data_IF_852906594838
#
_entry.id   IF_852906594838
#
_cell.length_a   1.000
_cell.length_b   1.000
_cell.length_c   1.000
_cell.angle_alpha   90.00
_cell.angle_beta   90.00
_cell.angle_gamma   90.00
#
_symmetry.space_group_name_H-M   'P 1'
#
loop_
_entity.id
_entity.type
_entity.pdbx_description
1 polymer ?
#
# COMPACT_ATOMS: atom_id res chain seq x y z
N UNK A 1 1.94 -1.48 -6.90
CA UNK A 1 2.05 0.13 -6.13
C UNK A 1 2.38 0.43 -4.69
N UNK A 2 3.13 0.62 -3.85
CA UNK A 2 4.34 0.81 -2.56
C UNK A 2 2.86 1.03 -1.78
N UNK A 3 1.23 2.07 -2.01
CA UNK A 3 0.55 2.69 -1.31
C UNK A 3 -0.57 1.55 -1.25
N UNK A 4 -0.68 0.70 -1.84
CA UNK A 4 -1.73 -0.73 -0.91
C UNK A 4 -1.11 -1.09 -0.15
N UNK A 5 0.30 -1.77 -0.55
CA UNK A 5 1.02 -2.65 0.85
C UNK A 5 1.32 -1.50 2.02
N UNK A 6 1.36 -0.85 1.61
CA UNK A 6 1.41 0.07 2.97
C UNK A 6 0.74 0.24 3.86
N UNK A 7 -0.77 0.74 3.52
CA UNK A 7 -1.95 0.53 3.94
C UNK A 7 -2.17 -0.30 5.17
N UNK A 8 -1.96 -1.43 4.05
CA UNK A 8 -2.70 -2.93 4.54
C UNK A 8 -1.33 -3.00 5.75
N UNK A 9 -0.19 -3.14 5.14
CA UNK A 9 1.01 -3.35 6.70
C UNK A 9 0.43 -2.18 8.06
N UNK A 10 0.47 -1.37 7.61
CA UNK A 10 0.45 -0.38 8.70
C UNK A 10 -0.89 -1.03 9.96
N UNK A 11 -2.06 -1.23 9.08
CA UNK A 11 -3.19 -1.81 10.23
C UNK A 11 -3.20 -3.20 10.38
N UNK A 12 -2.68 -4.52 9.63
CA UNK A 12 -2.31 -5.33 9.83
C UNK A 12 -0.81 -5.77 11.22
N UNK A 13 -0.49 -4.72 11.09
CA UNK A 13 1.09 -4.58 12.03
C UNK A 13 0.81 -3.73 13.12
N UNK A 14 -0.55 -2.92 13.11
CA UNK A 14 -0.57 -2.24 14.66
C UNK A 14 -0.49 -3.27 15.27
N UNK A 15 -0.32 -3.95 15.74
CA UNK A 15 -0.36 -4.88 17.13
C UNK A 15 0.86 -5.64 16.87
N UNK A 16 1.21 -6.68 17.75
CA UNK A 16 1.84 -7.71 17.89
C UNK A 16 1.20 -8.97 18.02
N UNK A 17 1.86 -9.45 16.30
CA UNK A 17 1.16 -11.12 16.23
C UNK A 17 2.07 -12.25 17.08
N UNK A 18 1.46 -13.00 17.70
CA UNK A 18 1.94 -13.91 18.44
C UNK A 18 2.68 -15.59 17.45
N UNK A 19 1.80 -15.56 16.46
CA UNK A 19 2.30 -16.56 15.20
C UNK A 19 2.70 -15.99 14.02
N UNK A 20 3.41 -16.59 12.71
CA UNK A 20 3.25 -16.03 11.48
C UNK A 20 1.70 -16.29 11.08
N UNK A 21 0.85 -17.20 11.59
CA UNK A 21 -0.26 -17.44 10.82
C UNK A 21 -1.31 -16.49 10.94
N UNK A 22 -1.70 -15.78 12.69
CA UNK A 22 -2.06 -15.07 12.76
C UNK A 22 -1.80 -13.69 12.03
N UNK A 23 -0.58 -13.12 11.61
CA UNK A 23 0.06 -12.15 11.10
C UNK A 23 -0.95 -12.38 9.61
N UNK A 24 -0.83 -13.53 9.18
CA UNK A 24 -1.23 -13.59 7.73
C UNK A 24 -3.05 -13.63 7.96
N UNK A 25 -3.45 -14.27 8.95
CA UNK A 25 -4.64 -13.90 9.22
C UNK A 25 -5.21 -12.37 9.04
N UNK A 26 -4.31 -11.64 9.80
CA UNK A 26 -4.18 -10.05 9.96
C UNK A 26 -4.19 -9.19 8.57
N UNK A 27 -3.11 -9.67 7.82
CA UNK A 27 -3.34 -9.33 6.57
C UNK A 27 -4.16 -9.14 5.61
N UNK A 28 -5.16 -10.62 5.52
CA UNK A 28 -5.58 -11.08 4.94
C UNK A 28 -7.10 -10.57 5.06
N UNK A 29 -7.02 -10.01 6.36
CA UNK A 29 -8.40 -9.32 7.10
C UNK A 29 -8.48 -7.70 6.35
N UNK A 30 -7.03 -7.07 6.83
CA UNK A 30 -7.03 -5.47 5.98
C UNK A 30 -7.17 -5.47 4.60
N UNK A 31 -6.77 -6.58 3.70
CA UNK A 31 -6.91 -6.46 2.36
C UNK A 31 -8.45 -7.05 2.02
N UNK A 32 -9.14 -8.02 2.96
CA UNK A 32 -10.69 -7.88 2.70
C UNK A 32 -11.59 -6.36 2.72
N UNK A 33 -10.63 -5.79 4.11
CA UNK A 33 -11.67 -4.33 4.29
C UNK A 33 -10.98 -2.99 3.82
N UNK A 34 -10.02 -3.50 2.54
CA UNK A 34 -9.71 -2.44 2.08
C UNK A 34 -11.19 -1.55 0.76
N UNK A 35 -11.38 -0.67 1.20
CA UNK A 35 -11.99 -0.44 0.54
C UNK A 35 -11.98 -0.04 -1.15
N UNK A 36 -12.64 -0.66 -2.24
CA UNK A 36 -12.42 -0.39 -3.47
C UNK A 36 -12.22 1.14 -4.33
N UNK A 37 -12.72 1.98 -3.80
CA UNK A 37 -12.49 3.11 -4.34
C UNK A 37 -10.70 3.70 -3.78
N UNK A 38 -10.88 2.99 -2.71
CA UNK A 38 -9.08 3.18 -2.38
C UNK A 38 -8.33 2.71 -3.27
N UNK A 39 -8.40 1.46 -3.44
CA UNK A 39 -7.75 0.90 -4.22
C UNK A 39 -7.43 1.76 -5.70
N UNK A 40 -9.39 2.09 -6.54
CA UNK A 40 -9.00 2.71 -7.66
C UNK A 40 -8.29 3.96 -7.44
N UNK A 41 -8.43 4.44 -6.46
CA UNK A 41 -7.53 5.86 -6.69
C UNK A 41 -5.70 5.56 -6.62
N UNK A 42 -5.49 4.75 -5.83
CA UNK A 42 -4.15 4.60 -5.98
C UNK A 42 -3.74 3.86 -7.72
N UNK A 43 -4.97 2.68 -8.25
CA UNK A 43 -4.61 2.81 -9.44
C UNK A 43 -4.18 4.14 -10.19
N UNK A 44 -5.50 4.98 -10.42
CA UNK A 44 -5.51 6.39 -10.94
C UNK A 44 -4.00 7.28 -10.58
N UNK A 45 -3.43 7.12 -9.76
CA UNK A 45 -2.24 7.85 -9.14
C UNK A 45 -1.13 7.36 -9.35
N UNK A 46 -1.20 5.89 -10.02
CA UNK A 46 -0.07 5.17 -10.20
C UNK A 46 1.17 5.85 -11.76
N UNK A 47 -0.06 6.07 -12.89
CA UNK A 47 0.38 6.79 -13.84
C UNK A 47 1.22 8.14 -13.14
N UNK A 48 0.59 9.00 -12.22
CA UNK A 48 1.20 10.37 -12.25
C UNK A 48 2.84 10.04 -11.35
N UNK A 49 2.79 8.99 -10.94
CA UNK A 49 4.20 8.66 -9.95
C UNK A 49 5.11 8.32 -10.91
N UNK A 50 4.66 7.28 -11.95
CA UNK A 50 5.49 7.01 -13.19
C UNK A 50 6.06 8.13 -14.00
N UNK A 51 5.11 8.93 -14.05
CA UNK A 51 5.64 10.28 -15.11
C UNK A 51 6.74 11.23 -13.84
N UNK A 52 6.18 10.94 -12.56
CA UNK A 52 7.42 11.91 -11.48
C UNK A 52 8.41 11.34 -11.46
N UNK A 53 8.79 10.12 -11.68
CA UNK A 53 9.96 8.90 -11.34
C UNK A 53 10.71 9.26 -13.04
N UNK A 54 9.92 9.37 -13.82
CA UNK A 54 10.89 9.44 -15.32
C UNK A 54 11.25 11.09 -15.43
N UNK A 55 10.38 11.91 -14.95
CA UNK A 55 10.94 13.51 -14.84
C UNK A 55 12.29 13.86 -13.56
N UNK A 56 12.22 12.92 -13.29
CA UNK A 56 13.53 12.71 -11.87
C UNK A 56 14.58 11.92 -12.68
N UNK A 57 14.66 11.45 -13.68
CA UNK A 57 15.38 10.22 -14.39
C UNK A 57 15.61 8.80 -13.26
N UNK A 58 14.80 8.62 -13.28
CA UNK A 58 14.92 7.19 -12.29
C UNK A 58 15.18 7.90 -10.95
N UNK A 59 15.02 8.78 -10.06
CA UNK A 59 15.24 9.20 -8.92
C UNK A 59 14.18 8.98 -8.16
N UNK A 60 14.71 9.34 -6.70
CA UNK A 60 13.13 9.79 -5.95
C UNK A 60 12.26 10.77 -5.79
N UNK A 61 11.24 10.24 -5.73
CA UNK A 61 10.02 11.32 -5.71
C UNK A 61 9.40 11.86 -4.33
N UNK A 62 9.10 12.75 -3.99
CA UNK A 62 8.53 12.93 -2.69
C UNK A 62 6.88 12.63 -3.17
N UNK A 63 6.37 12.05 -1.39
CA UNK A 63 4.98 11.92 -1.53
C UNK A 63 4.50 13.41 -1.77
N UNK A 64 3.28 13.75 -2.48
CA UNK A 64 2.52 14.45 -2.09
C UNK A 64 1.51 13.73 -0.85
#
# INVERSE_FOLDING_TARGET
>A
DYSVWWQIEKKACAIRHPTLDSLKASVNEQWAALEDHYIINVCKAFRRRLEGVIAADGGYIQKY
#
